data_IF_511857008339
#
_entry.id   IF_511857008339
#
_cell.length_a   1.000
_cell.length_b   1.000
_cell.length_c   1.000
_cell.angle_alpha   90.00
_cell.angle_beta   90.00
_cell.angle_gamma   90.00
#
_symmetry.space_group_name_H-M   'P 1'
#
loop_
_entity.id
_entity.type
_entity.pdbx_description
1 polymer ?
#
# COMPACT_ATOMS: atom_id res chain seq x y z
N UNK A 1 13.46 10.11 -2.25
CA UNK A 1 12.91 9.09 -2.47
C UNK A 1 13.04 8.43 -3.96
N UNK A 2 12.89 7.02 -3.65
CA UNK A 2 13.34 6.41 -5.40
C UNK A 2 11.87 5.62 -5.36
N UNK A 3 11.76 5.19 -6.39
CA UNK A 3 10.70 3.90 -6.83
C UNK A 3 10.92 2.82 -7.60
N UNK A 4 10.52 1.95 -6.94
CA UNK A 4 10.67 0.47 -7.55
C UNK A 4 9.14 0.00 -8.31
N UNK A 5 9.09 -0.36 -9.63
CA UNK A 5 7.95 -1.08 -10.38
C UNK A 5 7.96 -2.75 -9.38
N UNK A 6 7.46 -3.39 -9.39
CA UNK A 6 6.80 -4.47 -9.10
C UNK A 6 6.09 -5.56 -9.88
N UNK A 7 6.48 -6.48 -10.57
CA UNK A 7 5.69 -7.65 -11.52
C UNK A 7 4.76 -8.11 -10.55
N UNK A 8 4.09 -7.86 -9.88
CA UNK A 8 3.01 -7.95 -9.30
C UNK A 8 1.38 -7.99 -10.00
N UNK A 9 1.06 -8.63 -10.56
CA UNK A 9 0.20 -8.55 -11.62
C UNK A 9 -1.36 -8.91 -11.11
N UNK A 10 -1.65 -9.18 -10.17
CA UNK A 10 -2.95 -9.97 -9.02
C UNK A 10 -3.08 -9.54 -8.03
N UNK A 11 -4.56 -9.29 -7.65
CA UNK A 11 -4.80 -9.62 -6.00
C UNK A 11 -3.71 -10.19 -5.25
N UNK A 12 -4.09 -11.34 -5.17
CA UNK A 12 -3.10 -12.48 -4.50
C UNK A 12 -1.10 -12.20 -4.57
N UNK A 13 -1.01 -11.56 -6.03
CA UNK A 13 0.60 -11.13 -5.71
C UNK A 13 0.75 -9.81 -5.05
N UNK A 14 0.02 -9.14 -5.10
CA UNK A 14 0.03 -7.50 -4.39
C UNK A 14 0.00 -7.84 -3.03
N UNK A 15 -1.23 -8.61 -2.39
CA UNK A 15 -1.02 -9.34 -0.96
C UNK A 15 0.37 -10.31 -0.45
N UNK A 16 0.76 -10.88 -1.34
CA UNK A 16 2.03 -11.82 -1.15
C UNK A 16 2.95 -11.00 -1.26
N UNK A 17 3.49 -9.38 -1.52
CA UNK A 17 4.54 -8.42 -2.13
C UNK A 17 4.31 -8.25 -0.75
N UNK A 18 2.94 -7.53 -0.12
CA UNK A 18 3.20 -7.00 0.99
C UNK A 18 3.29 -7.84 2.22
N UNK A 19 3.07 -9.12 2.17
CA UNK A 19 3.55 -9.99 3.43
C UNK A 19 4.92 -10.36 3.50
N UNK A 20 5.78 -10.84 2.29
CA UNK A 20 7.17 -10.54 2.23
C UNK A 20 7.85 -9.64 2.65
N UNK A 21 7.06 -8.25 2.75
CA UNK A 21 7.92 -7.08 3.35
C UNK A 21 7.62 -7.24 5.05
N UNK A 22 6.99 -7.36 5.15
CA UNK A 22 6.09 -7.53 6.70
C UNK A 22 6.76 -9.46 7.52
N UNK A 23 7.64 -9.83 6.25
CA UNK A 23 8.38 -11.25 7.12
C UNK A 23 9.53 -10.83 7.07
N UNK A 24 10.18 -9.63 6.15
CA UNK A 24 11.50 -9.63 5.69
C UNK A 24 12.27 -9.43 6.72
N UNK A 25 13.72 -10.01 7.06
CA UNK A 25 14.96 -9.97 8.06
C UNK A 25 14.97 -8.28 8.56
N UNK A 26 14.75 -7.13 7.60
CA UNK A 26 14.92 -5.81 7.62
C UNK A 26 13.62 -4.83 8.26
N UNK A 27 12.76 -5.86 8.06
CA UNK A 27 11.20 -5.28 8.77
C UNK A 27 11.28 -4.56 10.06
N UNK A 28 10.68 -3.63 10.32
CA UNK A 28 10.70 -3.05 11.64
C UNK A 28 9.50 -2.92 12.13
N UNK A 29 8.40 -2.35 11.14
CA UNK A 29 7.56 -1.88 11.74
C UNK A 29 6.88 -1.29 10.23
N UNK A 30 5.34 -1.73 10.71
CA UNK A 30 4.33 -1.63 9.40
C UNK A 30 3.37 -0.76 9.46
N UNK A 31 3.12 0.43 8.95
CA UNK A 31 1.50 1.04 9.31
C UNK A 31 0.67 0.69 8.27
N UNK A 32 -0.15 -0.27 8.00
CA UNK A 32 -1.74 -0.32 6.80
C UNK A 32 -2.46 0.15 7.34
N UNK A 33 -3.26 1.23 6.28
CA UNK A 33 -4.32 1.54 7.02
C UNK A 33 -5.60 1.31 6.15
N UNK A 34 -6.89 1.64 6.28
CA UNK A 34 -7.98 1.39 5.26
C UNK A 34 -8.88 2.50 6.14
N UNK A 35 -9.37 3.59 4.97
CA UNK A 35 -10.18 4.69 4.77
C UNK A 35 -11.79 4.14 5.55
N UNK A 36 -12.74 4.53 6.44
CA UNK A 36 -13.58 4.22 6.69
C UNK A 36 -14.84 4.02 4.96
N UNK A 37 -14.68 4.72 3.98
CA UNK A 37 -15.68 5.04 2.81
C UNK A 37 -15.46 3.15 1.98
N UNK A 38 -14.47 2.67 2.42
CA UNK A 38 -14.30 1.60 2.00
C UNK A 38 -14.73 -0.17 3.07
N UNK A 39 -14.51 0.31 4.41
CA UNK A 39 -15.23 -0.23 4.98
C UNK A 39 -16.99 -0.21 4.71
N UNK A 40 -17.17 0.87 4.79
CA UNK A 40 -19.08 1.84 4.41
C UNK A 40 -19.35 1.05 3.06
N UNK A 41 -18.66 0.90 2.13
CA UNK A 41 -18.66 0.25 0.54
C UNK A 41 -18.92 -1.16 0.84
N UNK A 42 -17.83 -1.90 1.71
CA UNK A 42 -17.92 -3.06 1.46
C UNK A 42 -18.80 -4.30 2.85
N UNK A 43 -19.46 -3.45 3.67
CA UNK A 43 -20.24 -3.52 4.64
C UNK A 43 -21.71 -4.33 4.16
N UNK A 44 -22.47 -4.16 2.88
CA UNK A 44 -23.23 -5.14 2.55
C UNK A 44 -22.83 -5.85 1.82
N UNK A 45 -21.63 -6.34 1.49
CA UNK A 45 -21.02 -7.46 0.53
C UNK A 45 -20.23 -8.33 1.32
N UNK A 46 -20.18 -7.92 2.49
CA UNK A 46 -19.00 -8.89 3.28
C UNK A 46 -19.54 -8.42 4.52
N UNK A 47 -20.34 -9.49 5.59
CA UNK A 47 -20.34 -9.29 7.17
C UNK A 47 -19.09 -8.77 7.59
N UNK A 48 -17.80 -8.88 7.14
CA UNK A 48 -16.18 -8.85 7.90
C UNK A 48 -16.63 -7.15 8.57
N UNK A 49 -17.13 -6.38 7.09
CA UNK A 49 -16.83 -4.81 7.06
C UNK A 49 -17.98 -4.17 8.31
N UNK A 50 -18.88 -4.94 8.68
CA UNK A 50 -20.03 -4.13 9.39
C UNK A 50 -19.82 -3.27 10.59
N UNK A 51 -18.40 -4.54 11.48
CA UNK A 51 -18.88 -3.67 12.85
C UNK A 51 -17.70 -2.74 12.78
N UNK A 52 -17.04 -2.33 11.30
CA UNK A 52 -16.11 -1.23 11.42
C UNK A 52 -17.09 0.54 11.08
N UNK A 53 -18.24 -0.16 10.08
CA UNK A 53 -18.68 0.88 10.17
C UNK A 53 -20.01 1.38 11.33
N UNK A 54 -19.75 0.54 12.27
CA UNK A 54 -20.59 0.60 13.27
C UNK A 54 -19.73 1.20 14.36
N UNK A 55 -18.42 1.20 14.55
CA UNK A 55 -17.18 1.74 14.93
C UNK A 55 -16.89 3.05 14.65
N UNK A 56 -17.19 3.17 13.19
CA UNK A 56 -16.67 4.57 13.04
C UNK A 56 -18.22 5.38 13.51
N UNK A 57 -19.58 4.88 12.58
CA UNK A 57 -20.73 5.97 13.60
C UNK A 57 -20.38 6.20 14.92
N UNK A 58 -19.88 4.82 15.85
CA UNK A 58 -19.80 5.23 17.56
C UNK A 58 -18.92 6.94 17.44
N UNK A 59 -17.48 6.34 16.45
CA UNK A 59 -16.86 7.82 16.70
C UNK A 59 -17.42 9.21 16.31
N UNK A 60 -18.10 9.21 14.75
CA UNK A 60 -18.71 10.84 14.38
C UNK A 60 -19.84 10.64 15.70
N UNK A 61 -20.71 10.38 16.48
CA UNK A 61 -21.39 10.21 17.51
C UNK A 61 -20.29 11.51 18.66
N UNK A 62 -19.03 11.01 18.93
CA UNK A 62 -18.27 11.30 19.94
C UNK A 62 -17.58 12.70 19.47
N UNK A 63 -17.50 12.81 18.31
CA UNK A 63 -16.77 13.88 17.55
C UNK A 63 -17.60 14.27 16.58
N UNK A 64 -18.69 15.23 16.79
CA UNK A 64 -19.32 15.46 15.70
C UNK A 64 -19.12 16.73 14.83
N UNK A 65 -18.25 17.21 15.16
CA UNK A 65 -17.30 18.17 14.29
C UNK A 65 -15.79 17.46 13.53
N UNK A 66 -16.22 16.57 13.56
CA UNK A 66 -15.12 15.18 12.84
C UNK A 66 -15.42 15.82 11.10
N UNK A 67 -15.12 16.36 10.39
CA UNK A 67 -15.05 16.52 9.31
C UNK A 67 -14.80 15.84 7.71
N UNK A 68 -15.46 14.37 7.58
CA UNK A 68 -15.39 13.31 6.93
C UNK A 68 -14.96 13.24 5.91
N UNK A 69 -14.19 14.66 4.94
CA UNK A 69 -13.84 14.66 4.00
C UNK A 69 -12.08 15.58 4.24
N UNK A 70 -11.90 15.61 5.47
CA UNK A 70 -10.42 16.28 6.19
C UNK A 70 -9.63 15.06 6.00
N UNK A 71 -8.19 15.41 6.26
CA UNK A 71 -7.24 14.63 6.52
C UNK A 71 -6.97 13.57 7.27
N UNK A 72 -8.08 13.77 8.57
CA UNK A 72 -7.77 13.84 9.73
C UNK A 72 -7.45 12.18 10.09
N UNK A 73 -6.49 11.49 10.29
CA UNK A 73 -6.43 10.25 10.83
C UNK A 73 -6.96 9.28 11.41
N UNK A 74 -8.02 10.15 12.33
CA UNK A 74 -9.20 8.76 12.66
C UNK A 74 -9.84 8.23 11.91
N UNK A 75 -10.22 9.49 10.52
CA UNK A 75 -10.94 8.54 8.93
C UNK A 75 -9.87 6.98 8.69
N UNK A 76 -9.06 7.10 9.19
CA UNK A 76 -8.49 5.71 9.01
C UNK A 76 -8.35 4.83 9.87
N UNK A 77 -8.46 2.82 9.92
CA UNK A 77 -7.96 2.39 11.04
C UNK A 77 -7.00 1.39 10.47
N UNK A 78 -6.38 0.76 11.68
CA UNK A 78 -5.55 -0.31 11.08
C UNK A 78 -5.99 -1.69 9.89
N UNK A 79 -5.44 -1.22 9.46
CA UNK A 79 -5.44 -2.71 8.15
C UNK A 79 -4.65 -3.88 8.37
N UNK A 80 -5.19 -5.09 8.07
CA UNK A 80 -4.53 -6.30 8.44
C UNK A 80 -4.17 -7.01 7.04
N UNK A 81 -3.21 -8.01 6.90
CA UNK A 81 -2.62 -8.29 5.63
C UNK A 81 -4.54 -9.03 5.05
N UNK A 82 -4.90 -9.81 6.10
CA UNK A 82 -6.04 -11.01 5.63
C UNK A 82 -7.30 -10.13 5.44
N UNK A 83 -7.15 -8.57 5.98
CA UNK A 83 -8.41 -7.67 5.57
C UNK A 83 -8.08 -7.11 3.90
N UNK A 84 -6.38 -7.37 3.83
CA UNK A 84 -6.17 -5.97 2.44
C UNK A 84 -6.44 -7.48 1.52
N UNK A 85 -6.11 -8.44 1.76
CA UNK A 85 -6.57 -9.81 0.72
C UNK A 85 -8.21 -9.44 0.46
N UNK A 86 -9.00 -9.51 1.13
CA UNK A 86 -10.13 -9.05 1.43
C UNK A 86 -11.16 -8.28 0.22
N UNK A 87 -9.84 -6.98 0.93
CA UNK A 87 -11.05 -5.46 -0.04
C UNK A 87 -10.11 -5.48 -1.49
N UNK A 88 -8.89 -6.14 -1.91
CA UNK A 88 -8.71 -6.46 -3.32
C UNK A 88 -9.32 -7.29 -3.75
N UNK A 89 -9.65 -8.55 -2.81
CA UNK A 89 -10.54 -9.45 -3.67
C UNK A 89 -11.65 -8.83 -4.18
N UNK A 90 -12.17 -7.98 -3.23
CA UNK A 90 -13.92 -7.71 -4.07
C UNK A 90 -13.50 -6.60 -4.95
N UNK A 91 -12.51 -5.68 -4.89
CA UNK A 91 -12.44 -4.79 -5.79
C UNK A 91 -11.75 -5.07 -6.96
N UNK A 92 -10.92 -5.88 -7.32
CA UNK A 92 -9.91 -6.63 -8.23
C UNK A 92 -10.81 -7.63 -8.82
N UNK A 93 -11.35 -8.81 -8.31
CA UNK A 93 -11.56 -9.86 -8.88
C UNK A 93 -12.97 -9.45 -9.87
N UNK A 94 -13.49 -10.33 -10.96
CA UNK A 94 -14.18 -9.72 -12.10
C UNK A 94 -15.29 -9.66 -11.52
N UNK A 95 -15.88 -10.53 -10.90
CA UNK A 95 -16.92 -11.71 -10.01
C UNK A 95 -17.59 -10.81 -8.92
N UNK A 96 -16.96 -9.70 -8.37
CA UNK A 96 -17.25 -9.05 -7.16
C UNK A 96 -17.30 -7.17 -7.61
N UNK A 97 -16.27 -7.06 -8.50
CA UNK A 97 -15.56 -5.51 -8.64
C UNK A 97 -16.61 -4.88 -9.20
N UNK A 98 -17.65 -5.22 -10.05
CA UNK A 98 -18.97 -4.01 -10.54
C UNK A 98 -19.70 -3.52 -9.12
N UNK A 99 -20.06 -4.57 -8.17
CA UNK A 99 -21.05 -4.27 -6.78
C UNK A 99 -20.12 -3.19 -5.82
N UNK A 100 -18.72 -3.97 -5.74
CA UNK A 100 -17.92 -3.12 -4.97
C UNK A 100 -17.16 -1.84 -5.43
N UNK A 101 -16.96 -1.47 -6.75
CA UNK A 101 -17.12 -0.22 -7.50
C UNK A 101 -18.55 0.45 -7.10
N UNK A 102 -19.39 0.16 -7.71
CA UNK A 102 -21.10 0.93 -7.66
C UNK A 102 -21.13 1.42 -5.65
N UNK A 103 -21.05 0.40 -4.90
CA UNK A 103 -21.19 0.88 -3.84
C UNK A 103 -20.18 1.60 -3.26
N UNK A 104 -18.51 1.15 -3.60
CA UNK A 104 -17.59 2.62 -3.32
C UNK A 104 -18.19 3.96 -3.88
N UNK A 105 -17.97 4.51 -5.11
CA UNK A 105 -18.34 5.56 -5.50
C UNK A 105 -19.26 6.46 -5.38
N UNK A 106 -20.86 5.13 -4.93
CA UNK A 106 -21.86 6.22 -4.34
C UNK A 106 -21.47 6.52 -2.67
N UNK A 107 -20.54 5.74 -2.00
CA UNK A 107 -20.26 6.65 -0.67
C UNK A 107 -19.43 7.76 -0.81
N UNK A 108 -18.19 7.55 -1.71
CA UNK A 108 -17.50 8.76 -2.28
C UNK A 108 -18.80 9.82 -2.63
N UNK A 109 -19.37 9.50 -3.74
CA UNK A 109 -20.15 10.94 -3.95
C UNK A 109 -21.19 11.25 -2.80
N UNK A 110 -21.55 10.34 -2.14
CA UNK A 110 -22.88 10.83 -0.64
C UNK A 110 -21.92 11.87 0.22
N UNK A 111 -20.60 11.42 0.59
CA UNK A 111 -19.59 12.11 1.32
C UNK A 111 -19.06 13.61 0.88
N UNK A 112 -19.28 13.69 -0.41
CA UNK A 112 -18.65 15.06 -1.25
C UNK A 112 -17.84 14.83 -1.56
N UNK A 113 -16.74 13.83 -1.67
CA UNK A 113 -15.77 13.43 -2.04
C UNK A 113 -15.61 14.14 -3.99
N UNK A 114 -14.78 14.95 -4.77
CA UNK A 114 -14.39 14.83 -5.75
C UNK A 114 -13.64 13.54 -6.32
N UNK A 115 -14.18 13.07 -7.55
CA UNK A 115 -13.45 11.66 -7.90
C UNK A 115 -12.48 12.10 -8.13
N UNK A 116 -11.42 11.32 -8.69
CA UNK A 116 -10.03 11.46 -8.86
C UNK A 116 -10.03 10.73 -10.37
N UNK A 117 -9.36 11.59 -11.61
CA UNK A 117 -9.39 11.47 -12.82
C UNK A 117 -7.64 11.34 -13.31
N UNK A 118 -7.26 9.90 -13.31
CA UNK A 118 -6.12 9.52 -13.97
C UNK A 118 -5.91 7.91 -14.07
N UNK A 119 -5.10 7.62 -15.17
CA UNK A 119 -5.23 6.21 -15.26
C UNK A 119 -4.77 5.57 -14.43
N UNK A 120 -5.21 4.41 -14.16
CA UNK A 120 -5.09 3.12 -12.72
C UNK A 120 -3.27 3.47 -12.38
N UNK A 121 -3.32 3.30 -11.23
CA UNK A 121 -1.67 2.95 -10.75
C UNK A 121 -0.72 4.50 -11.19
N UNK A 122 -1.61 5.07 -12.03
CA UNK A 122 -0.31 6.44 -12.50
C UNK A 122 -0.74 7.88 -11.43
N UNK A 123 -1.62 7.45 -10.43
CA UNK A 123 -1.69 8.56 -9.31
C UNK A 123 -0.38 8.84 -8.65
N UNK A 124 -0.37 10.45 -8.42
CA UNK A 124 1.15 11.22 -8.23
C UNK A 124 0.94 10.58 -6.82
N UNK A 125 2.25 10.44 -6.22
CA UNK A 125 3.08 9.80 -4.96
C UNK A 125 3.28 11.44 -4.36
N UNK A 126 4.01 12.53 -4.81
CA UNK A 126 3.70 13.94 -3.58
C UNK A 126 2.82 14.51 -3.46
N UNK A 127 1.77 14.67 -4.48
CA UNK A 127 -0.02 15.07 -4.57
C UNK A 127 -1.03 14.16 -4.55
N UNK A 128 -0.99 12.91 -4.05
CA UNK A 128 -1.79 11.74 -3.91
C UNK A 128 -3.41 12.30 -3.54
N UNK A 129 -4.05 12.27 -4.50
CA UNK A 129 -5.58 12.31 -4.92
C UNK A 129 -6.38 12.22 -3.53
N UNK A 130 -6.91 12.95 -3.25
CA UNK A 130 -7.99 12.76 -1.33
C UNK A 130 -9.46 12.30 -1.64
N UNK A 131 -9.94 11.23 -0.84
CA UNK A 131 -8.71 10.19 -0.11
C UNK A 131 -7.78 9.20 -0.54
N UNK A 132 -7.11 9.51 -0.08
CA UNK A 132 -6.65 8.00 -0.12
C UNK A 132 -7.09 6.57 0.48
N UNK A 133 -7.40 5.67 0.23
CA UNK A 133 -8.06 4.72 0.50
C UNK A 133 -7.69 3.38 0.88
N UNK A 134 -6.44 3.09 0.57
CA UNK A 134 -5.24 2.79 1.67
C UNK A 134 -4.21 2.97 1.65
N UNK A 135 -3.36 2.83 2.62
CA UNK A 135 -1.74 3.21 3.25
C UNK A 135 -1.47 2.27 3.38
N UNK A 136 0.20 2.26 2.57
CA UNK A 136 0.83 0.62 2.93
C UNK A 136 1.91 1.31 3.12
N UNK A 137 2.34 1.44 4.00
CA UNK A 137 3.71 1.76 4.52
C UNK A 137 4.51 0.66 5.62
N UNK A 138 6.01 0.62 5.39
CA UNK A 138 6.65 0.17 6.18
C UNK A 138 7.69 0.85 6.47
N UNK A 139 8.86 0.76 7.67
CA UNK A 139 9.86 0.97 7.71
C UNK A 139 10.54 -0.39 8.06
N UNK A 140 12.01 -0.13 7.36
CA UNK A 140 12.83 -1.16 7.06
C UNK A 140 13.62 -0.18 8.56
N UNK A 141 14.58 -1.38 9.15
CA UNK A 141 15.96 -1.38 9.97
C UNK A 141 16.84 0.26 9.23
N UNK A 142 17.45 0.83 9.92
CA UNK A 142 17.93 1.55 9.63
C UNK A 142 19.57 0.82 9.37
N UNK A 143 20.61 1.86 9.17
CA UNK A 143 22.20 1.15 8.45
C UNK A 143 22.85 0.18 9.88
N UNK A 144 22.98 1.51 10.82
CA UNK A 144 23.48 0.90 12.03
C UNK A 144 22.47 0.39 12.79
N UNK A 145 21.72 -0.48 12.38
CA UNK A 145 20.67 -1.56 13.24
C UNK A 145 21.36 -2.79 12.16
N UNK A 146 21.69 -2.51 11.50
CA UNK A 146 22.17 -4.63 10.75
C UNK A 146 23.11 -4.79 11.41
N UNK A 147 22.89 -6.24 12.17
CA UNK A 147 23.56 -7.35 11.89
C UNK A 147 24.61 -7.43 11.50
N UNK A 148 26.00 -7.82 11.20
CA UNK A 148 27.03 -8.04 10.38
C UNK A 148 26.77 -9.57 9.66
N UNK A 149 26.52 -10.35 10.48
CA UNK A 149 26.35 -11.19 10.00
C UNK A 149 24.98 -12.09 9.37
N UNK A 150 24.50 -11.55 9.88
CA UNK A 150 22.63 -11.53 9.22
C UNK A 150 22.23 -10.80 7.83
N UNK A 151 22.63 -9.77 8.10
CA UNK A 151 22.38 -8.49 6.94
C UNK A 151 23.98 -8.82 6.48
N UNK A 152 24.73 -9.24 6.41
CA UNK A 152 25.95 -9.35 4.60
C UNK A 152 25.35 -8.92 3.89
N UNK A 153 24.92 -9.23 3.08
CA UNK A 153 24.48 -9.04 1.61
C UNK A 153 24.09 -7.81 1.64
N UNK A 154 23.35 -7.22 2.43
CA UNK A 154 22.91 -5.59 2.04
C UNK A 154 23.98 -4.62 2.61
N UNK A 155 24.54 -5.08 3.58
CA UNK A 155 25.88 -4.34 4.17
C UNK A 155 27.15 -4.40 2.58
N UNK A 156 27.45 -5.38 1.95
CA UNK A 156 28.47 -5.99 1.12
C UNK A 156 27.55 -4.86 -0.18
N UNK A 157 26.68 -4.58 -0.29
CA UNK A 157 25.87 -3.84 -1.50
C UNK A 157 25.85 -2.54 -2.00
N UNK A 158 26.17 -2.15 -0.31
CA UNK A 158 26.43 -0.47 -0.48
C UNK A 158 27.80 -0.24 0.01
N UNK A 159 28.43 -1.30 0.32
CA UNK A 159 30.11 -1.18 -0.01
C UNK A 159 30.21 -0.95 -1.61
N UNK A 160 29.69 -2.21 -2.09
CA UNK A 160 30.22 -1.99 -3.71
C UNK A 160 29.92 -0.93 -4.38
N UNK A 161 28.22 -0.51 -3.69
CA UNK A 161 27.86 1.01 -4.59
C UNK A 161 29.07 2.13 -3.92
N UNK A 162 29.42 2.43 -2.77
CA UNK A 162 29.96 3.89 -2.43
C UNK A 162 28.95 4.50 -2.19
N UNK A 163 27.15 4.22 -1.78
CA UNK A 163 26.62 5.36 -1.25
C UNK A 163 27.07 5.91 0.14
N UNK A 164 26.82 7.25 -0.14
CA UNK A 164 27.46 7.98 1.19
C UNK A 164 25.90 7.80 1.93
N UNK A 165 25.68 7.23 3.10
CA UNK A 165 24.50 6.33 3.84
C UNK A 165 24.40 7.56 5.31
N UNK A 166 23.77 7.78 6.06
CA UNK A 166 23.04 8.56 7.23
C UNK A 166 22.84 6.66 7.54
N UNK A 167 23.52 6.83 8.34
CA UNK A 167 23.72 4.98 9.25
C UNK A 167 22.33 4.69 9.89
N UNK A 168 22.01 6.21 10.85
CA UNK A 168 21.08 6.02 11.55
C UNK A 168 19.29 6.42 11.13
N UNK A 169 19.74 6.67 10.05
CA UNK A 169 18.50 7.54 9.66
C UNK A 169 17.39 6.29 9.49
N UNK A 170 16.31 6.15 9.71
CA UNK A 170 14.80 5.00 9.29
C UNK A 170 14.87 4.92 7.70
N UNK A 171 14.76 3.56 7.41
CA UNK A 171 14.49 3.44 5.96
C UNK A 171 13.03 3.36 5.97
N UNK A 172 12.13 4.50 5.11
CA UNK A 172 11.08 4.36 4.68
C UNK A 172 10.52 3.71 3.43
N UNK A 173 9.96 2.73 3.14
CA UNK A 173 9.10 2.38 2.43
C UNK A 173 7.57 2.90 2.11
N UNK A 174 6.82 3.36 1.27
CA UNK A 174 5.57 3.68 1.19
C UNK A 174 5.02 3.01 -0.40
N UNK A 175 3.87 2.36 -0.14
CA UNK A 175 3.33 1.42 -1.08
C UNK A 175 2.59 2.31 -2.04
N UNK A 176 2.19 1.69 -3.52
CA UNK A 176 1.12 2.63 -4.44
C UNK A 176 0.20 3.36 -3.68
N UNK A 177 -0.01 4.64 -3.99
CA UNK A 177 -1.18 5.49 -3.90
C UNK A 177 -2.52 4.39 -4.33
N UNK A 178 -2.92 4.28 -3.47
CA UNK A 178 -4.58 3.46 -3.82
C UNK A 178 -5.29 4.73 -3.51
N UNK A 179 -6.34 5.45 -4.95
CA UNK A 179 -7.43 5.95 -4.80
C UNK A 179 -8.63 4.58 -5.00
N UNK A 180 -9.67 5.61 -5.26
CA UNK A 180 -10.86 5.45 -5.68
C UNK A 180 -10.37 4.48 -7.05
N UNK A 181 -9.49 5.19 -8.15
CA UNK A 181 -9.29 4.61 -9.70
C UNK A 181 -8.61 3.58 -9.27
N UNK A 182 -7.31 3.88 -8.49
CA UNK A 182 -6.72 2.07 -7.97
C UNK A 182 -8.17 0.76 -7.50
N UNK A 183 -8.56 1.36 -6.65
CA UNK A 183 -9.70 0.31 -6.28
C UNK A 183 -10.23 -0.43 -7.34
N UNK A 184 -10.71 0.67 -8.08
CA UNK A 184 -11.93 0.25 -9.00
C UNK A 184 -11.84 0.31 -10.74
N UNK A 185 -10.65 0.15 -10.95
CA UNK A 185 -10.32 0.37 -12.27
C UNK A 185 -8.70 -0.62 -12.66
N UNK A 186 -8.06 -0.39 -11.69
CA UNK A 186 -6.51 -1.32 -11.90
C UNK A 186 -6.66 -2.42 -12.54
N UNK A 187 -7.75 -3.58 -12.01
CA UNK A 187 -8.00 -4.66 -12.29
C UNK A 187 -9.27 -4.96 -12.93
N UNK A 188 -9.59 -4.37 -14.08
CA UNK A 188 -10.74 -4.91 -14.78
C UNK A 188 -10.98 -6.61 -15.26
N UNK A 189 -10.14 -7.16 -15.37
CA UNK A 189 -9.83 -8.66 -15.66
C UNK A 189 -9.07 -9.12 -14.45
N UNK A 190 -9.35 -9.06 -13.07
CA UNK A 190 -8.37 -9.32 -12.26
C UNK A 190 -7.13 -9.52 -12.59
N UNK A 191 -6.70 -8.77 -13.18
CA UNK A 191 -5.35 -8.56 -13.63
C UNK A 191 -4.80 -7.31 -13.62
N UNK A 192 -3.95 -6.42 -12.73
CA UNK A 192 -3.43 -4.99 -13.27
C UNK A 192 -3.25 -4.27 -14.24
N UNK A 193 -3.42 -3.21 -14.63
CA UNK A 193 -3.15 -2.80 -16.10
C UNK A 193 -1.78 -2.48 -16.35
N UNK A 194 -0.93 -2.02 -14.99
CA UNK A 194 0.37 -1.87 -14.45
C UNK A 194 1.03 -2.27 -13.43
N UNK A 195 1.87 -2.04 -13.36
CA UNK A 195 2.95 -2.70 -12.11
C UNK A 195 2.40 -1.62 -10.71
N UNK A 196 2.69 -1.56 -9.85
CA UNK A 196 2.47 -1.04 -8.85
C UNK A 196 4.12 -0.77 -8.31
N UNK A 197 3.91 0.72 -8.04
CA UNK A 197 5.29 1.31 -7.65
C UNK A 197 5.44 1.18 -6.19
N UNK A 198 6.23 1.26 -5.62
CA UNK A 198 6.72 1.51 -4.10
C UNK A 198 7.93 2.04 -4.55
N UNK A 199 7.78 3.30 -3.13
CA UNK A 199 8.32 4.33 -3.00
C UNK A 199 9.16 4.04 -1.90
N UNK A 200 10.95 4.79 -2.24
CA UNK A 200 11.24 4.24 -0.47
C UNK A 200 12.08 5.90 -0.26
N UNK A 201 12.60 6.00 1.18
CA UNK A 201 12.92 7.32 1.57
C UNK A 201 14.35 6.44 2.43
N UNK A 202 15.69 6.37 1.54
CA UNK A 202 16.96 5.51 2.40
C UNK A 202 17.84 4.88 0.78
N UNK A 203 19.20 4.67 1.29
CA UNK A 203 19.90 4.21 0.39
C UNK A 203 19.80 3.27 -0.23
N UNK A 204 19.88 3.89 -2.18
CA UNK A 204 19.23 3.15 -3.24
C UNK A 204 19.82 1.74 -3.05
N UNK A 205 20.87 1.45 -3.28
CA UNK A 205 21.80 -0.37 -3.02
C UNK A 205 20.90 -0.86 -2.03
N UNK A 206 20.49 0.09 -0.45
CA UNK A 206 20.10 -0.90 0.12
C UNK A 206 18.82 -1.56 0.36
N UNK A 207 17.92 -0.27 -0.30
CA UNK A 207 16.19 -0.59 -0.60
C UNK A 207 16.62 -1.73 -1.86
N UNK A 208 16.98 -1.45 -2.73
CA UNK A 208 17.23 -2.51 -3.87
C UNK A 208 17.72 -3.70 -3.48
N UNK A 209 18.84 -4.06 -2.50
CA UNK A 209 19.10 -5.35 -2.32
C UNK A 209 17.60 -5.97 -1.52
N UNK A 210 17.03 -5.41 -0.87
CA UNK A 210 15.64 -5.94 0.26
C UNK A 210 14.66 -6.09 -0.46
N UNK A 211 14.81 -5.16 -1.70
CA UNK A 211 13.30 -5.45 -2.31
C UNK A 211 13.67 -6.82 -3.57
N UNK A 212 14.46 -7.08 -3.56
CA UNK A 212 14.98 -8.35 -4.51
C UNK A 212 14.87 -9.57 -3.30
N UNK A 213 14.55 -9.17 -2.26
CA UNK A 213 14.93 -10.72 -1.13
C UNK A 213 13.26 -10.55 -1.02
N UNK A 214 12.49 -9.29 -1.17
CA UNK A 214 11.46 -8.98 -0.67
C UNK A 214 10.56 -9.68 -1.70
N UNK A 215 10.56 -9.62 -3.52
CA UNK A 215 10.49 -10.37 -4.23
C UNK A 215 10.71 -11.37 -4.51
N UNK A 216 11.41 -12.17 -4.33
CA UNK A 216 12.26 -13.90 -4.23
C UNK A 216 11.13 -14.39 -3.23
N UNK A 217 10.85 -13.83 -1.71
CA UNK A 217 9.90 -14.35 -0.76
C UNK A 217 8.36 -13.76 -1.27
N UNK A 218 8.01 -13.23 -2.01
CA UNK A 218 6.29 -12.97 -2.72
C UNK A 218 6.79 -14.17 -3.96
N UNK A 219 7.50 -14.62 -4.11
CA UNK A 219 7.52 -15.68 -5.94
C UNK A 219 6.88 -14.67 -7.09
N UNK A 220 7.35 -13.66 -7.00
CA UNK A 220 7.31 -12.80 -8.33
C UNK A 220 8.07 -13.53 -9.59
N UNK A 221 7.47 -12.97 -10.50
CA UNK A 221 8.20 -13.86 -11.95
C UNK A 221 9.67 -12.61 -12.22
N UNK A 222 9.21 -11.35 -12.18
CA UNK A 222 10.78 -10.35 -12.35
C UNK A 222 10.97 -10.04 -11.19
N UNK A 223 12.72 -9.50 -11.24
CA UNK A 223 13.18 -8.63 -10.51
C UNK A 223 12.14 -7.18 -10.29
N UNK A 224 12.24 -6.56 -9.52
CA UNK A 224 11.77 -4.91 -9.47
C UNK A 224 12.61 -4.14 -10.28
N UNK A 225 12.00 -3.34 -10.56
CA UNK A 225 12.51 -2.67 -11.93
C UNK A 225 13.10 -0.78 -10.80
N UNK A 226 14.18 -0.64 -10.58
CA UNK A 226 14.15 0.70 -9.71
C UNK A 226 14.75 2.06 -11.32
N UNK A 227 14.91 3.01 -10.24
CA UNK A 227 15.52 4.55 -11.16
C UNK A 227 16.88 4.09 -11.91
N UNK A 228 17.54 3.28 -11.66
CA UNK A 228 18.36 2.99 -12.68
C UNK A 228 18.01 1.91 -13.83
N UNK A 229 16.95 1.22 -13.72
CA UNK A 229 16.62 0.09 -14.64
C UNK A 229 16.15 0.73 -15.77
N UNK A 230 15.58 1.97 -15.65
CA UNK A 230 15.16 2.64 -17.05
C UNK A 230 15.77 3.57 -17.62
#
# INVERSE_FOLDING_TARGET
>A
MFGWSFAARTHAEVVRLCGAMQRHRYWQQTDHRLHWTVDAALASLDPHFRPHVQRFKSLRNQHPDLDVRSRDERLWRPLALAELDRVLGHFWLPNKQAAATTALLNILTRAGFALPQHPPLAGPADDPPHPELLLLDWVFLAVDQLDSERHAGALRAMEDSGDEVDASAPVYIEGPTVSAVELTAAAPAGQLVADPIFWADGPYSYVNYVFRGVRRGAKLAAAPLGYHDI
#
